data_IF_440781792213
#
_entry.id   IF_440781792213
#
_cell.length_a   1.000
_cell.length_b   1.000
_cell.length_c   1.000
_cell.angle_alpha   90.00
_cell.angle_beta   90.00
_cell.angle_gamma   90.00
#
_symmetry.space_group_name_H-M   'P 1'
#
loop_
_entity.id
_entity.type
_entity.pdbx_description
1 polymer ?
#
# COMPACT_ATOMS: atom_id res chain seq x y z
N UNK A 1 -9.16 -2.90 5.12
CA UNK A 1 -7.58 -2.97 5.24
C UNK A 1 -6.44 -1.80 5.34
N UNK A 2 -5.88 -2.00 6.71
CA UNK A 2 -5.29 -1.08 7.20
C UNK A 2 -3.87 -1.02 6.52
N UNK A 3 -3.22 -0.08 5.90
CA UNK A 3 -1.64 -0.03 5.00
C UNK A 3 -0.90 -0.58 6.45
N UNK A 4 0.01 -1.41 5.89
CA UNK A 4 1.09 -2.34 6.86
C UNK A 4 2.00 -1.08 7.48
N UNK A 5 2.34 -1.11 8.53
CA UNK A 5 3.56 -0.12 9.11
C UNK A 5 4.88 -0.04 8.43
N UNK A 6 5.38 -1.29 7.57
CA UNK A 6 6.31 -1.53 6.51
C UNK A 6 6.08 -0.79 5.58
N UNK A 7 4.83 -0.90 4.56
CA UNK A 7 4.20 -0.55 3.31
C UNK A 7 4.30 1.49 3.65
N UNK A 8 3.65 1.86 5.02
CA UNK A 8 3.81 3.25 5.33
C UNK A 8 5.38 3.69 5.54
N UNK A 9 6.34 3.74 6.47
CA UNK A 9 7.86 3.52 6.29
C UNK A 9 8.33 3.89 4.82
N UNK A 10 8.20 2.45 3.87
CA UNK A 10 8.30 2.63 2.52
C UNK A 10 8.22 3.73 1.68
N UNK A 11 6.64 3.81 1.94
CA UNK A 11 5.70 4.87 1.05
C UNK A 11 6.24 6.30 1.44
N UNK A 12 6.18 6.66 2.38
CA UNK A 12 6.82 8.23 3.18
C UNK A 12 8.43 8.52 2.80
N UNK A 13 9.07 7.18 2.57
CA UNK A 13 10.99 7.53 1.94
C UNK A 13 10.59 7.61 0.43
N UNK A 14 9.91 7.24 -0.02
CA UNK A 14 9.95 7.45 -1.48
C UNK A 14 9.04 8.61 -1.56
N UNK A 15 7.93 8.73 -1.00
CA UNK A 15 7.37 10.26 -1.04
C UNK A 15 8.64 11.58 -0.71
N UNK A 16 9.23 11.30 0.35
CA UNK A 16 10.42 12.15 0.01
C UNK A 16 11.23 12.27 -1.18
N UNK A 17 11.29 11.91 -1.82
CA UNK A 17 12.33 11.74 -3.05
C UNK A 17 11.25 12.04 -4.26
N UNK A 18 9.76 12.23 -4.11
CA UNK A 18 8.80 12.83 -5.06
C UNK A 18 9.33 11.73 -6.34
N UNK A 19 9.03 12.17 -7.83
CA UNK A 19 9.33 11.89 -8.65
C UNK A 19 10.60 10.99 -9.58
N UNK A 20 11.55 11.16 -8.21
CA UNK A 20 12.68 10.11 -9.12
C UNK A 20 12.58 8.54 -8.99
N UNK A 21 13.08 8.18 -9.88
CA UNK A 21 12.99 6.53 -9.52
C UNK A 21 14.34 6.06 -8.38
N UNK A 22 13.34 4.99 -7.59
CA UNK A 22 14.57 4.73 -6.29
C UNK A 22 14.55 3.49 -6.32
N UNK A 23 16.24 2.73 -5.98
CA UNK A 23 16.88 1.77 -6.32
C UNK A 23 15.62 0.94 -5.24
N UNK A 24 15.15 -0.52 -5.04
CA UNK A 24 15.03 -1.15 -3.70
C UNK A 24 16.09 -1.55 -2.53
N UNK A 25 17.35 -1.12 -2.95
CA UNK A 25 18.41 -1.31 -2.35
C UNK A 25 18.40 -0.31 -1.12
N UNK A 26 17.98 0.82 -1.79
CA UNK A 26 18.14 2.52 -1.33
C UNK A 26 16.66 2.43 -0.51
N UNK A 27 15.83 2.03 -0.95
CA UNK A 27 14.81 1.67 -0.08
C UNK A 27 14.92 1.03 1.33
N UNK A 28 15.60 -0.28 0.74
CA UNK A 28 16.31 -0.81 1.84
C UNK A 28 17.14 -0.64 3.43
N UNK A 29 17.87 0.09 2.79
CA UNK A 29 18.95 0.91 3.47
C UNK A 29 17.90 2.29 4.22
N UNK A 30 16.96 3.20 3.82
CA UNK A 30 16.56 4.01 4.15
C UNK A 30 15.59 4.01 4.65
N UNK A 31 14.55 2.96 4.77
CA UNK A 31 13.15 2.37 5.61
C UNK A 31 13.42 1.86 6.51
N UNK A 32 14.20 0.67 6.29
CA UNK A 32 14.42 -0.20 7.38
C UNK A 32 15.86 0.00 8.51
N UNK A 33 16.49 0.53 8.05
CA UNK A 33 17.71 1.38 9.23
C UNK A 33 19.22 0.32 8.77
N UNK A 34 19.93 0.57 9.37
CA UNK A 34 21.67 -0.48 9.59
C UNK A 34 20.79 -2.17 10.11
N UNK A 35 20.16 -2.10 10.71
CA UNK A 35 19.71 -3.44 11.19
C UNK A 35 18.73 -4.87 10.48
N UNK A 36 17.68 -3.86 9.95
CA UNK A 36 17.44 -4.35 9.11
C UNK A 36 17.77 -5.04 7.63
N UNK A 37 18.78 -4.03 7.33
CA UNK A 37 19.09 -4.24 5.97
C UNK A 37 20.28 -5.28 5.79
N UNK A 38 21.06 -5.59 7.18
CA UNK A 38 22.10 -6.48 7.41
C UNK A 38 21.59 -7.58 7.60
N UNK A 39 20.49 -7.81 7.92
CA UNK A 39 19.71 -9.37 8.24
C UNK A 39 18.85 -9.74 7.14
N UNK A 40 18.05 -9.15 6.59
CA UNK A 40 17.83 -9.12 4.79
C UNK A 40 18.00 -7.89 4.02
N UNK A 41 18.41 -8.13 2.66
CA UNK A 41 18.98 -7.20 2.24
C UNK A 41 17.27 -6.31 1.25
N UNK A 42 16.83 -7.58 1.02
CA UNK A 42 15.61 -7.81 0.05
C UNK A 42 14.34 -7.35 0.91
N UNK A 43 14.37 -7.43 1.98
CA UNK A 43 13.04 -7.15 2.63
C UNK A 43 11.60 -6.29 2.00
N UNK A 44 12.50 -4.75 1.21
CA UNK A 44 11.63 -4.40 0.46
C UNK A 44 10.90 -4.97 -0.82
N UNK A 45 11.70 -5.72 -1.25
CA UNK A 45 11.13 -6.35 -2.57
C UNK A 45 9.77 -6.76 -2.57
N UNK A 46 9.64 -7.66 -1.34
CA UNK A 46 7.93 -8.39 -0.88
C UNK A 46 6.87 -7.13 -1.05
N UNK A 47 7.14 -5.90 -0.39
CA UNK A 47 6.32 -4.90 -0.18
C UNK A 47 5.89 -4.21 -1.04
N UNK A 48 7.03 -3.61 -1.84
CA UNK A 48 7.09 -2.81 -3.27
C UNK A 48 6.50 -3.43 -4.14
N UNK A 49 6.59 -4.72 -4.63
CA UNK A 49 6.03 -5.83 -5.21
C UNK A 49 4.42 -5.75 -4.57
N UNK A 50 3.85 -5.74 -3.66
CA UNK A 50 2.59 -5.74 -3.09
C UNK A 50 1.94 -4.79 -3.26
N UNK A 51 2.42 -2.98 -3.30
CA UNK A 51 2.34 -1.96 -3.47
C UNK A 51 1.93 -1.32 -5.43
N UNK A 52 2.99 -1.79 -5.85
CA UNK A 52 2.93 -2.25 -7.43
C UNK A 52 1.79 -2.73 -7.94
N UNK A 53 1.43 -3.97 -7.31
CA UNK A 53 -0.23 -4.75 -7.28
C UNK A 53 -0.71 -3.74 -7.33
N UNK A 54 -0.71 -3.21 -6.29
CA UNK A 54 -1.91 -2.30 -5.99
C UNK A 54 -2.07 -0.62 -6.80
N UNK A 55 -1.36 -0.50 -7.73
CA UNK A 55 -0.91 0.23 -8.45
C UNK A 55 -1.38 1.63 -7.61
N UNK A 56 0.04 2.00 -6.20
CA UNK A 56 0.59 2.88 -5.89
C UNK A 56 2.08 3.34 -6.06
N UNK A 57 2.88 2.18 -6.56
CA UNK A 57 3.81 2.71 -7.24
C UNK A 57 4.05 1.83 -8.52
N UNK A 58 5.02 2.36 -9.38
CA UNK A 58 5.60 2.12 -10.64
C UNK A 58 7.11 1.41 -10.16
N UNK A 59 7.55 0.28 -11.14
CA UNK A 59 8.45 -0.35 -11.07
C UNK A 59 9.08 -0.09 -12.56
N UNK A 60 10.46 0.23 -13.09
CA UNK A 60 10.94 0.26 -14.05
C UNK A 60 11.96 -1.08 -14.86
N UNK A 61 12.32 -1.62 -15.80
CA UNK A 61 13.42 -2.68 -15.81
C UNK A 61 14.52 -2.28 -15.68
N UNK A 62 14.93 -1.76 -14.94
CA UNK A 62 16.46 -1.08 -13.71
C UNK A 62 15.82 -1.82 -12.64
N UNK A 63 14.79 -2.19 -12.39
CA UNK A 63 14.67 -2.33 -11.35
C UNK A 63 14.41 -1.52 -9.90
N UNK A 64 13.84 0.21 -10.85
CA UNK A 64 13.81 1.25 -9.97
C UNK A 64 12.44 1.39 -9.37
N UNK A 65 12.02 1.91 -8.36
CA UNK A 65 10.31 2.42 -8.40
C UNK A 65 10.55 3.62 -7.82
N UNK A 66 9.22 4.19 -8.11
CA UNK A 66 8.67 5.69 -7.83
C UNK A 66 7.46 5.64 -7.35
N UNK A 67 6.73 6.26 -6.88
CA UNK A 67 5.33 6.68 -5.96
C UNK A 67 5.24 7.13 -7.39
N UNK A 68 3.68 6.29 -8.11
CA UNK A 68 2.91 6.93 -9.30
C UNK A 68 2.40 7.97 -8.72
N UNK A 69 2.17 9.24 -9.37
CA UNK A 69 1.24 10.63 -9.06
C UNK A 69 -0.31 9.99 -9.01
N UNK A 70 -0.84 9.51 -7.94
CA UNK A 70 -1.96 8.83 -7.52
C UNK A 70 -2.66 10.43 -7.42
N UNK A 71 -3.96 11.07 -8.47
CA UNK A 71 -4.37 11.95 -7.77
C UNK A 71 -5.54 11.64 -6.31
N UNK A 72 -4.53 13.04 -5.69
CA UNK A 72 -4.67 12.85 -4.32
C UNK A 72 -6.71 12.16 -4.44
N UNK A 73 -6.86 11.13 -3.89
CA UNK A 73 -8.54 10.49 -2.75
C UNK A 73 -7.99 9.71 -2.14
N UNK A 74 -7.38 10.70 -1.02
CA UNK A 74 -7.27 10.53 0.54
C UNK A 74 -8.77 10.50 1.13
N UNK A 75 -9.39 9.93 1.57
CA UNK A 75 -10.95 9.79 1.59
C UNK A 75 -11.51 7.82 1.12
N UNK A 76 -11.09 7.57 2.32
CA UNK A 76 -12.47 6.82 3.39
C UNK A 76 -13.61 6.32 2.16
N UNK A 77 -13.93 5.66 1.87
CA UNK A 77 -14.90 5.25 1.70
C UNK A 77 -14.80 3.72 3.05
N UNK A 78 -15.53 4.08 3.58
CA UNK A 78 -16.30 2.99 4.75
C UNK A 78 -17.80 3.01 4.34
N UNK A 79 -17.74 2.73 3.09
CA UNK A 79 -19.80 1.85 3.00
C UNK A 79 -19.49 0.54 3.81
N UNK A 80 -20.20 0.80 5.39
CA UNK A 80 -20.54 0.29 6.55
C UNK A 80 -21.97 0.00 5.69
N UNK A 81 -22.31 -1.11 4.74
CA UNK A 81 -23.43 -1.72 4.25
C UNK A 81 -23.64 -1.99 5.99
N UNK A 82 -24.66 -1.53 6.48
CA UNK A 82 -25.47 -1.30 7.47
C UNK A 82 -26.45 -2.43 7.28
N UNK A 83 -26.73 -3.39 7.72
CA UNK A 83 -27.76 -4.16 8.32
C UNK A 83 -29.02 -3.88 7.21
N UNK A 84 -29.15 -4.97 6.08
CA UNK A 84 -30.70 -5.31 6.13
C UNK A 84 -31.36 -6.60 6.38
N UNK A 85 -31.42 -6.42 7.66
CA UNK A 85 -32.75 -7.71 7.93
C UNK A 85 -34.00 -7.13 7.80
N UNK A 86 -34.59 -7.96 6.75
CA UNK A 86 -35.67 -7.53 6.30
C UNK A 86 -37.18 -7.62 7.56
N UNK A 87 -37.73 -6.53 7.16
CA UNK A 87 -39.28 -6.60 7.71
C UNK A 87 -39.78 -7.02 6.10
N UNK A 88 -40.73 -7.53 7.21
CA UNK A 88 -41.89 -7.85 7.44
C UNK A 88 -42.16 -9.43 6.82
N UNK A 89 -42.24 -10.01 7.84
CA UNK A 89 -43.77 -11.55 8.28
C UNK A 89 -44.58 -10.71 8.03
N UNK A 90 -45.38 -11.49 7.12
CA UNK A 90 -47.03 -11.27 6.98
C UNK A 90 -47.79 -11.25 5.52
N UNK A 91 -47.56 -12.70 5.20
CA UNK A 91 -48.08 -13.19 3.90
C UNK A 91 -48.72 -14.61 4.07
N UNK A 92 -49.05 -14.82 5.63
CA UNK A 92 -50.13 -16.22 5.60
C UNK A 92 -51.58 -15.53 6.01
N UNK A 93 -52.35 -15.75 4.59
CA UNK A 93 -53.09 -16.70 4.65
C UNK A 93 -53.68 -17.26 5.31
N UNK A 94 -55.11 -16.35 5.52
CA UNK A 94 -56.39 -16.85 5.90
C UNK A 94 -57.66 -15.92 5.71
#
# INVERSE_FOLDING_TARGET
MAMDSDERKIFDCLKTWGADFVNAKEVCRRAGGKRRYAEDNDWAKPILQRMKERNILESDALGRYRIKPVPKKIGVEVENKGDQTAPDEHYEQL
#
